data_IF_219758710109
#
_entry.id   IF_219758710109
#
_cell.length_a   1.000
_cell.length_b   1.000
_cell.length_c   1.000
_cell.angle_alpha   90.00
_cell.angle_beta   90.00
_cell.angle_gamma   90.00
#
_symmetry.space_group_name_H-M   'P 1'
#
loop_
_entity.id
_entity.type
_entity.pdbx_description
1 polymer ?
#
# COMPACT_ATOMS: atom_id res chain seq x y z
N UNK A 1 -0.90 -7.61 -12.00
CA UNK A 1 -1.41 -7.07 -10.86
C UNK A 1 -2.71 -6.62 -11.57
N UNK A 2 -3.97 -7.00 -10.77
CA UNK A 2 -5.30 -6.82 -10.95
C UNK A 2 -5.68 -5.91 -9.77
N UNK A 3 -5.82 -4.72 -10.90
CA UNK A 3 -6.71 -3.38 -10.04
C UNK A 3 -8.37 -3.51 -9.87
N UNK A 4 -8.64 -4.60 -9.00
CA UNK A 4 -10.54 -4.12 -9.33
C UNK A 4 -10.72 -3.01 -7.88
N UNK A 5 -10.77 -2.56 -8.75
CA UNK A 5 -11.88 -1.63 -7.44
C UNK A 5 -13.24 -2.05 -7.71
N UNK A 6 -14.25 -2.57 -6.70
CA UNK A 6 -14.72 -3.40 -6.67
C UNK A 6 -16.36 -2.20 -6.82
N UNK A 7 -16.56 -1.73 -7.85
CA UNK A 7 -17.53 -0.84 -8.07
C UNK A 7 -19.12 -1.10 -7.96
N UNK A 8 -19.49 -2.49 -7.77
CA UNK A 8 -20.78 -3.13 -7.52
C UNK A 8 -21.35 -3.70 -6.13
N UNK A 9 -20.37 -3.46 -5.67
CA UNK A 9 -21.02 -3.88 -3.75
C UNK A 9 -20.81 -2.58 -2.65
N UNK A 10 -20.81 -1.35 -3.19
CA UNK A 10 -20.96 -0.69 -2.41
C UNK A 10 -22.33 0.23 -1.91
N UNK A 11 -22.65 -0.35 -0.81
CA UNK A 11 -23.29 -0.17 0.12
C UNK A 11 -23.94 1.52 0.16
N UNK A 12 -24.49 2.29 0.02
CA UNK A 12 -24.15 3.77 -0.33
C UNK A 12 -23.24 4.42 0.84
N UNK A 13 -22.25 4.55 0.45
CA UNK A 13 -21.01 5.61 1.40
C UNK A 13 -21.74 7.27 1.35
N UNK A 14 -22.64 7.08 2.43
CA UNK A 14 -23.48 8.56 2.29
C UNK A 14 -22.24 9.36 1.85
N UNK A 15 -22.20 10.28 0.84
CA UNK A 15 -22.35 11.93 0.46
C UNK A 15 -21.52 12.03 1.28
N UNK A 16 -20.89 12.27 2.06
CA UNK A 16 -20.71 13.14 3.27
C UNK A 16 -19.52 13.88 2.29
N UNK A 17 -20.23 15.39 1.33
CA UNK A 17 -18.74 15.84 0.80
C UNK A 17 -18.26 16.65 2.12
N UNK A 18 -17.23 15.88 2.18
CA UNK A 18 -15.75 17.05 2.81
C UNK A 18 -15.00 17.13 1.33
N UNK A 19 -15.36 18.45 1.02
CA UNK A 19 -14.45 19.23 -0.07
C UNK A 19 -13.55 19.52 0.86
N UNK A 20 -12.21 18.61 1.33
CA UNK A 20 -11.22 18.69 1.17
C UNK A 20 -10.85 19.15 -0.46
N UNK A 21 -10.59 20.56 -0.95
CA UNK A 21 -10.01 20.72 -2.87
C UNK A 21 -8.43 19.90 -3.07
N UNK A 22 -8.49 18.92 -2.60
CA UNK A 22 -7.45 18.11 -3.39
C UNK A 22 -7.76 18.01 -5.07
N UNK A 23 -7.41 19.04 -5.41
CA UNK A 23 -7.32 19.26 -6.93
C UNK A 23 -6.92 18.20 -7.87
N UNK A 24 -7.31 17.48 -8.37
CA UNK A 24 -7.43 16.08 -9.40
C UNK A 24 -5.94 16.86 -9.82
N UNK A 25 -4.66 15.74 -9.44
CA UNK A 25 -3.22 15.60 -9.97
C UNK A 25 -3.54 16.12 -11.46
N UNK A 26 -3.32 17.42 -12.21
CA UNK A 26 -2.40 17.80 -13.29
C UNK A 26 -1.66 16.85 -14.14
N UNK A 27 -1.77 15.85 -14.24
CA UNK A 27 -0.72 14.99 -15.08
C UNK A 27 -0.95 15.05 -16.48
N UNK A 28 -0.34 14.59 -17.07
CA UNK A 28 -0.32 14.19 -18.88
C UNK A 28 -1.63 12.90 -19.17
N UNK A 29 -1.58 11.96 -18.30
CA UNK A 29 -2.60 10.93 -17.75
C UNK A 29 -3.57 11.17 -16.58
N UNK A 30 -4.47 11.53 -16.79
CA UNK A 30 -5.54 11.89 -15.92
C UNK A 30 -6.42 9.81 -15.91
N UNK A 31 -6.53 9.53 -14.76
CA UNK A 31 -7.20 7.98 -14.57
C UNK A 31 -7.88 8.42 -12.86
N UNK A 32 -9.13 7.26 -12.95
CA UNK A 32 -9.52 6.79 -11.63
C UNK A 32 -8.63 6.77 -10.64
N UNK A 33 -7.48 5.76 -11.16
CA UNK A 33 -5.99 5.73 -10.02
C UNK A 33 -5.39 6.71 -9.84
N UNK A 34 -5.03 7.36 -10.56
CA UNK A 34 -4.62 9.36 -10.58
C UNK A 34 -5.10 9.79 -9.63
N UNK A 35 -6.56 9.99 -9.48
CA UNK A 35 -7.24 10.63 -8.96
C UNK A 35 -7.35 10.24 -7.16
N UNK A 36 -7.53 8.69 -7.27
CA UNK A 36 -7.72 8.14 -5.93
C UNK A 36 -6.81 8.07 -5.31
N UNK A 37 -5.57 8.40 -5.60
CA UNK A 37 -4.19 8.23 -4.91
C UNK A 37 -3.54 9.25 -4.80
N UNK A 38 -3.99 10.60 -5.55
CA UNK A 38 -3.50 11.86 -5.66
C UNK A 38 -2.60 11.78 -5.99
N UNK A 39 -1.69 11.16 -7.56
CA UNK A 39 -0.52 11.25 -8.12
C UNK A 39 -0.61 11.65 -9.79
N UNK A 40 0.19 12.33 -10.18
CA UNK A 40 0.64 12.79 -11.14
C UNK A 40 0.86 11.47 -12.92
N UNK A 41 1.49 11.03 -12.34
CA UNK A 41 1.55 9.49 -13.12
C UNK A 41 1.19 8.67 -13.03
N UNK A 42 0.41 7.99 -13.38
CA UNK A 42 -0.13 6.22 -13.58
C UNK A 42 1.32 5.23 -12.87
N UNK A 43 2.12 5.96 -12.60
CA UNK A 43 3.25 4.87 -12.45
C UNK A 43 3.80 4.57 -10.97
N UNK A 44 3.76 3.37 -10.66
CA UNK A 44 3.78 2.90 -9.12
C UNK A 44 4.69 2.13 -9.38
N UNK A 45 6.29 2.47 -8.31
CA UNK A 45 7.11 1.69 -7.78
C UNK A 45 6.68 0.21 -7.24
N UNK A 46 7.25 -0.99 -7.55
CA UNK A 46 7.10 -2.15 -6.98
C UNK A 46 7.74 -2.15 -6.01
N UNK A 47 6.96 -2.82 -4.63
CA UNK A 47 7.41 -3.20 -3.40
C UNK A 47 8.80 -4.24 -3.42
N UNK A 48 9.94 -3.93 -3.97
CA UNK A 48 10.82 -5.03 -3.76
C UNK A 48 12.31 -5.03 -2.63
N UNK A 49 11.84 -6.49 -1.91
CA UNK A 49 12.95 -6.54 -1.07
C UNK A 49 14.33 -6.04 -1.03
N UNK A 50 14.78 -5.50 -0.46
CA UNK A 50 15.93 -4.80 -0.13
C UNK A 50 16.36 -4.09 -2.02
N UNK A 51 15.16 -3.63 -2.34
CA UNK A 51 15.66 -2.69 -3.52
C UNK A 51 15.18 -1.65 -3.55
N UNK A 52 13.72 -1.73 -3.38
CA UNK A 52 12.94 -0.60 -3.16
C UNK A 52 13.04 0.00 -1.86
N UNK A 53 13.83 1.14 -1.35
CA UNK A 53 14.30 1.44 0.08
C UNK A 53 13.80 2.97 -0.02
N UNK A 54 14.14 3.81 0.71
CA UNK A 54 13.88 4.64 0.84
C UNK A 54 13.84 5.90 -0.10
N UNK A 55 15.17 6.33 -0.42
CA UNK A 55 15.94 7.09 -1.36
C UNK A 55 14.86 6.37 -2.90
N UNK A 56 15.06 5.42 -2.98
CA UNK A 56 14.64 5.04 -4.72
C UNK A 56 12.59 5.15 -4.43
N UNK A 57 12.13 5.18 -2.95
CA UNK A 57 11.04 5.54 -2.98
C UNK A 57 10.17 7.14 -3.15
N UNK A 58 11.25 7.83 -2.51
CA UNK A 58 11.71 9.35 -2.39
C UNK A 58 11.63 9.58 -3.49
N UNK A 59 12.41 9.42 -4.53
CA UNK A 59 12.83 9.66 -6.28
C UNK A 59 11.20 9.96 -6.83
N UNK A 60 10.83 8.37 -6.53
CA UNK A 60 9.49 8.02 -7.39
C UNK A 60 8.28 9.24 -6.98
N UNK A 61 7.70 9.14 -5.49
CA UNK A 61 7.12 10.23 -5.08
C UNK A 61 7.04 11.44 -5.52
N UNK A 62 8.41 12.01 -6.00
CA UNK A 62 9.02 13.22 -5.71
C UNK A 62 9.02 13.65 -7.17
N UNK A 63 9.15 12.55 -8.03
CA UNK A 63 8.89 12.96 -9.82
C UNK A 63 7.17 12.76 -10.35
N UNK A 64 6.75 12.69 -8.99
CA UNK A 64 5.11 12.71 -9.27
C UNK A 64 4.32 11.34 -9.46
N UNK A 65 4.59 10.28 -9.03
CA UNK A 65 4.54 8.98 -9.51
C UNK A 65 3.85 8.50 -7.87
N UNK A 66 3.60 7.49 -7.50
CA UNK A 66 3.77 6.79 -6.12
C UNK A 66 4.82 6.01 -5.80
N UNK A 67 5.75 5.93 -5.16
CA UNK A 67 7.23 5.22 -4.30
C UNK A 67 6.34 4.13 -3.61
N UNK A 68 7.29 2.80 -3.68
CA UNK A 68 6.50 2.19 -2.32
C UNK A 68 7.93 1.64 -2.18
N UNK A 69 7.46 1.28 -0.69
CA UNK A 69 8.89 0.85 0.18
C UNK A 69 8.68 -0.47 0.25
N UNK A 70 9.53 -1.61 0.02
CA UNK A 70 9.45 -3.20 0.15
C UNK A 70 9.87 -3.44 1.28
N UNK A 71 9.24 -4.08 2.25
CA UNK A 71 8.78 -4.04 3.63
C UNK A 71 9.09 -5.80 3.79
N UNK A 72 9.31 -6.72 3.16
CA UNK A 72 9.75 -7.71 3.16
C UNK A 72 10.60 -8.39 4.06
N UNK A 73 10.74 -8.75 5.21
CA UNK A 73 11.17 -9.34 6.65
C UNK A 73 11.63 -8.00 6.97
N UNK A 74 11.12 -7.00 7.12
CA UNK A 74 11.81 -6.11 8.08
C UNK A 74 11.11 -5.83 9.26
N UNK A 75 12.31 -5.69 10.50
CA UNK A 75 11.79 -5.41 11.33
C UNK A 75 10.67 -3.92 11.61
N UNK A 76 10.33 -3.77 12.27
CA UNK A 76 9.64 -2.46 12.90
C UNK A 76 10.28 -1.21 12.89
N UNK A 77 11.69 -1.57 13.56
CA UNK A 77 12.57 -0.26 13.48
C UNK A 77 13.08 -0.28 12.48
N UNK A 78 13.42 -1.38 11.28
CA UNK A 78 14.10 -0.95 10.21
C UNK A 78 12.91 -0.22 9.43
N UNK A 79 11.64 -0.96 9.24
CA UNK A 79 10.56 -0.32 8.73
C UNK A 79 10.80 1.78 9.13
N UNK A 80 10.78 1.75 10.29
CA UNK A 80 10.56 3.15 10.64
C UNK A 80 11.75 3.98 10.38
N UNK A 81 13.12 3.30 10.20
CA UNK A 81 14.43 4.09 9.83
C UNK A 81 14.30 4.14 8.17
N UNK A 82 13.51 3.49 7.73
CA UNK A 82 13.23 3.74 5.94
C UNK A 82 12.25 4.49 5.81
N UNK A 83 11.78 4.59 6.51
CA UNK A 83 10.27 5.51 6.18
C UNK A 83 10.84 6.94 6.75
N UNK A 84 11.48 7.08 7.38
CA UNK A 84 12.43 8.47 8.08
C UNK A 84 13.01 8.92 6.70
N UNK A 85 13.80 7.72 6.18
CA UNK A 85 15.04 8.37 5.65
C UNK A 85 14.13 8.35 4.17
N UNK A 86 13.29 8.12 3.66
CA UNK A 86 12.23 8.22 2.69
C UNK A 86 11.63 9.73 2.85
N UNK A 87 11.41 10.13 3.80
CA UNK A 87 10.62 11.25 4.33
C UNK A 87 11.41 12.30 4.10
N UNK A 88 12.69 12.31 4.75
CA UNK A 88 14.01 12.93 4.91
C UNK A 88 13.77 13.44 2.95
N UNK A 89 14.14 12.58 2.26
CA UNK A 89 14.37 12.73 0.72
C UNK A 89 13.27 13.77 0.14
N UNK A 90 11.83 13.54 0.65
CA UNK A 90 10.86 14.06 0.36
C UNK A 90 10.88 15.73 -0.44
N UNK A 91 10.81 15.93 -1.20
CA UNK A 91 10.63 17.63 -2.03
C UNK A 91 9.63 18.06 -1.29
N UNK A 92 8.66 17.79 -0.82
CA UNK A 92 7.00 18.22 -0.39
C UNK A 92 6.79 17.51 1.12
N UNK A 93 6.57 17.69 2.14
CA UNK A 93 6.54 17.37 3.26
C UNK A 93 4.82 16.23 3.03
N UNK A 94 4.13 16.22 2.42
CA UNK A 94 2.78 15.29 1.86
C UNK A 94 2.83 14.75 0.25
N UNK A 95 3.80 13.96 -0.03
CA UNK A 95 4.11 13.61 -1.26
C UNK A 95 3.62 12.15 -0.91
N UNK A 96 2.99 11.28 -1.51
CA UNK A 96 1.73 10.19 -1.22
C UNK A 96 2.94 8.98 -1.18
N UNK A 97 2.73 8.06 -0.70
CA UNK A 97 3.62 7.39 -0.87
C UNK A 97 2.85 5.63 -0.41
N UNK A 98 3.51 4.07 -0.42
CA UNK A 98 2.88 3.05 0.14
C UNK A 98 3.86 1.91 1.01
N UNK A 99 3.84 1.13 1.59
CA UNK A 99 4.32 0.20 1.93
C UNK A 99 3.82 -1.01 1.71
N UNK A 100 5.10 -1.92 1.15
CA UNK A 100 4.49 -3.57 0.70
C UNK A 100 4.88 -4.82 2.01
N UNK A 101 4.14 -5.21 2.31
CA UNK A 101 4.33 -6.48 3.17
C UNK A 101 4.23 -7.69 2.33
N UNK A 102 4.61 -8.81 2.73
CA UNK A 102 4.97 -10.06 2.69
C UNK A 102 3.71 -10.71 3.37
N UNK A 103 2.27 -11.69 3.14
CA UNK A 103 1.57 -12.33 4.09
C UNK A 103 1.15 -13.70 3.79
N UNK A 104 2.22 -14.44 3.40
CA UNK A 104 2.25 -15.60 3.52
C UNK A 104 0.96 -16.07 4.18
N UNK A 105 -0.18 -17.08 3.51
CA UNK A 105 -0.91 -18.14 4.13
C UNK A 105 -0.50 -18.59 4.81
N UNK A 106 -0.46 -19.12 6.38
CA UNK A 106 -0.15 -19.69 7.68
C UNK A 106 -1.07 -20.20 7.84
N UNK A 107 -0.72 -22.26 8.34
CA UNK A 107 -1.54 -23.02 8.57
C UNK A 107 -2.34 -23.25 7.41
N UNK A 108 -3.43 -24.09 7.55
CA UNK A 108 -4.57 -24.96 6.65
C UNK A 108 -3.55 -25.73 5.24
N UNK A 109 -3.82 -25.43 4.32
CA UNK A 109 -3.56 -26.33 3.43
C UNK A 109 -2.41 -25.77 2.56
N UNK A 110 -1.60 -24.36 3.48
CA UNK A 110 -0.37 -23.62 3.13
C UNK A 110 0.55 -24.47 2.67
N UNK A 111 1.24 -24.13 1.83
CA UNK A 111 3.02 -24.90 1.44
C UNK A 111 3.51 -24.96 3.07
N UNK A 112 4.01 -25.74 3.21
CA UNK A 112 5.36 -26.50 4.30
C UNK A 112 6.63 -25.10 4.36
N UNK A 113 7.02 -24.18 3.25
CA UNK A 113 7.37 -23.48 3.81
C UNK A 113 7.26 -21.97 3.55
N UNK A 114 5.39 -22.13 3.81
CA UNK A 114 5.04 -20.80 3.91
C UNK A 114 4.92 -20.52 6.02
N UNK A 115 6.09 -19.50 6.00
CA UNK A 115 5.90 -18.78 8.24
C UNK A 115 5.62 -17.89 7.49
N UNK A 116 5.44 -16.77 8.78
CA UNK A 116 4.94 -16.01 9.21
C UNK A 116 6.25 -14.99 8.75
N UNK A 117 6.37 -14.33 7.73
CA UNK A 117 7.67 -13.06 7.48
C UNK A 117 7.84 -12.15 7.88
N UNK A 118 6.38 -11.77 9.03
CA UNK A 118 6.20 -10.72 10.38
C UNK A 118 6.71 -11.08 11.68
N UNK A 119 7.11 -12.46 11.62
CA UNK A 119 7.55 -12.90 13.02
C UNK A 119 6.68 -12.60 14.08
N UNK A 120 5.56 -12.42 14.33
CA UNK A 120 4.36 -12.35 15.09
C UNK A 120 3.80 -10.80 15.38
N UNK A 121 4.95 -9.51 14.36
CA UNK A 121 5.17 -8.16 14.31
C UNK A 121 3.98 -7.57 13.36
N UNK A 122 3.05 -8.53 12.20
CA UNK A 122 2.34 -7.53 11.64
C UNK A 122 1.60 -6.46 12.44
N UNK A 123 0.44 -6.66 13.43
CA UNK A 123 -0.07 -5.44 14.13
C UNK A 123 0.71 -4.05 14.40
N UNK A 124 2.24 -4.41 14.79
CA UNK A 124 3.12 -3.18 14.97
C UNK A 124 3.90 -2.70 13.29
N UNK A 125 3.70 -3.58 12.21
CA UNK A 125 4.20 -3.05 11.13
C UNK A 125 2.51 -2.29 10.08
N UNK A 126 1.70 -2.88 10.98
CA UNK A 126 0.35 -2.23 10.19
C UNK A 126 -0.02 -0.48 11.01
N UNK A 127 0.49 -0.64 12.28
CA UNK A 127 0.02 0.83 13.15
C UNK A 127 1.44 1.51 12.73
N UNK A 128 2.43 1.00 12.52
CA UNK A 128 3.38 2.10 11.92
C UNK A 128 2.86 2.82 10.35
N UNK A 129 3.01 1.93 9.50
CA UNK A 129 2.06 2.12 8.45
C UNK A 129 0.60 3.11 8.21
N UNK A 130 -0.01 2.83 9.29
CA UNK A 130 -1.06 4.13 9.29
C UNK A 130 -0.30 5.67 9.87
N UNK A 131 0.51 5.46 10.95
CA UNK A 131 1.27 6.51 11.92
C UNK A 131 2.24 7.33 10.70
N UNK A 132 2.52 6.58 9.96
CA UNK A 132 3.68 7.08 8.83
C UNK A 132 2.53 8.08 7.80
N UNK A 133 1.21 7.87 7.85
CA UNK A 133 0.52 8.40 6.26
C UNK A 133 0.42 7.91 5.20
N UNK A 134 1.24 6.26 5.28
CA UNK A 134 0.91 5.66 3.91
C UNK A 134 -0.22 5.76 3.41
N UNK A 135 -0.44 6.00 1.50
CA UNK A 135 -1.64 5.96 1.11
C UNK A 135 -2.47 4.68 0.52
N UNK A 136 -1.27 3.97 0.82
CA UNK A 136 -0.98 2.74 -0.11
C UNK A 136 -0.56 1.53 1.11
N UNK A 137 -0.84 0.13 1.40
CA UNK A 137 -0.53 -0.89 1.58
C UNK A 137 -0.29 -1.68 0.46
N UNK A 138 0.28 -2.23 0.18
CA UNK A 138 0.42 -3.52 -1.14
C UNK A 138 0.70 -4.78 0.23
N UNK A 139 -0.01 -5.60 -0.32
CA UNK A 139 0.08 -6.95 -0.10
C UNK A 139 0.55 -8.13 -1.09
N UNK A 140 2.17 -8.76 -0.77
CA UNK A 140 2.33 -9.58 -1.47
C UNK A 140 2.22 -11.05 -0.80
N UNK A 141 2.13 -11.83 -1.66
CA UNK A 141 2.44 -13.28 -1.28
C UNK A 141 0.90 -13.78 -0.31
N UNK A 142 -0.26 -13.59 -0.76
CA UNK A 142 -1.06 -13.71 0.13
C UNK A 142 -2.44 -12.78 0.07
N UNK A 143 -3.15 -12.82 1.42
CA UNK A 143 -4.68 -11.82 1.62
C UNK A 143 -4.32 -11.02 2.59
N UNK A 144 -4.36 -9.93 2.72
CA UNK A 144 -4.18 -9.59 4.69
C UNK A 144 -5.15 -10.07 5.42
N UNK A 145 -5.38 -10.47 6.22
CA UNK A 145 -6.77 -10.91 7.68
C UNK A 145 -7.80 -10.01 7.50
N UNK A 146 -9.05 -9.95 7.39
CA UNK A 146 -9.92 -9.25 7.39
C UNK A 146 -10.16 -7.92 8.68
N UNK A 147 -9.23 -8.30 9.62
CA UNK A 147 -9.49 -7.60 10.38
C UNK A 147 -8.98 -6.43 10.27
N UNK A 148 -7.43 -6.91 9.43
CA UNK A 148 -6.47 -5.90 9.38
C UNK A 148 -6.80 -4.85 8.05
N UNK A 149 -7.10 -5.51 7.04
CA UNK A 149 -8.15 -4.66 6.46
C UNK A 149 -9.19 -3.94 6.49
N UNK A 150 -9.53 -4.07 7.30
CA UNK A 150 -10.68 -3.05 7.90
C UNK A 150 -9.91 -1.89 8.71
N UNK A 151 -9.15 -2.28 9.67
CA UNK A 151 -8.02 -1.63 10.08
C UNK A 151 -7.36 -0.45 9.11
N UNK A 152 -6.78 -1.19 8.36
CA UNK A 152 -6.58 0.12 7.19
C UNK A 152 -7.33 1.09 6.42
N UNK A 153 -8.38 0.54 5.96
CA UNK A 153 -9.78 1.12 5.54
C UNK A 153 -10.24 2.31 6.52
N UNK A 154 -10.41 2.12 7.60
CA UNK A 154 -10.57 2.88 8.92
C UNK A 154 -9.76 4.01 8.88
N UNK A 155 -8.52 4.08 8.49
CA UNK A 155 -7.56 5.26 8.48
C UNK A 155 -7.41 5.90 7.16
N UNK A 156 -7.85 5.37 6.30
CA UNK A 156 -8.13 5.98 4.55
C UNK A 156 -6.72 5.38 4.06
N UNK A 157 -6.73 4.27 3.94
CA UNK A 157 -5.47 3.44 3.70
C UNK A 157 -6.06 2.62 2.73
N UNK A 158 -5.52 2.38 1.30
CA UNK A 158 -5.93 1.67 -0.14
C UNK A 158 -4.95 0.62 0.38
N UNK A 159 -6.02 -0.46 0.56
CA UNK A 159 -5.52 -2.02 0.29
C UNK A 159 -5.27 -2.46 -1.23
N UNK A 160 -3.92 -2.70 -1.75
CA UNK A 160 -3.59 -3.58 -3.13
C UNK A 160 -2.75 -5.03 -3.25
N UNK A 161 -3.38 -5.79 -3.76
CA UNK A 161 -3.20 -6.97 -3.40
C UNK A 161 -2.69 -7.94 -4.59
N UNK A 162 -1.56 -8.61 -4.37
CA UNK A 162 -0.71 -9.30 -5.83
C UNK A 162 -1.41 -10.24 -6.01
N UNK A 163 -1.91 -10.40 -7.35
CA UNK A 163 -2.69 -11.63 -7.68
C UNK A 163 -2.05 -12.34 -8.80
N UNK A 164 -1.41 -13.52 -8.68
CA UNK A 164 -0.74 -14.54 -9.57
C UNK A 164 -2.03 -15.31 -10.33
N UNK A 165 -3.13 -15.84 -10.34
CA UNK A 165 -4.02 -16.69 -10.40
C UNK A 165 -5.10 -15.96 -10.49
N UNK A 166 -6.20 -16.50 -11.72
CA UNK A 166 -7.80 -15.46 -11.33
C UNK A 166 -8.39 -16.52 -10.14
N UNK A 167 -7.85 -17.34 -9.35
CA UNK A 167 -8.66 -17.87 -8.19
C UNK A 167 -8.35 -17.14 -7.13
N UNK A 168 -6.93 -16.42 -6.97
CA UNK A 168 -6.88 -15.44 -6.41
C UNK A 168 -7.20 -14.13 -6.54
N UNK A 169 -7.52 -13.36 -7.63
CA UNK A 169 -8.56 -12.30 -8.20
C UNK A 169 -9.79 -12.40 -7.06
N UNK A 170 -10.30 -13.31 -7.21
CA UNK A 170 -11.67 -13.36 -6.13
C UNK A 170 -11.56 -13.77 -4.61
N UNK A 171 -10.32 -14.32 -4.07
CA UNK A 171 -10.21 -13.96 -3.32
C UNK A 171 -10.07 -12.84 -2.02
N UNK A 172 -9.66 -11.72 -3.32
CA UNK A 172 -9.06 -10.64 -2.69
C UNK A 172 -10.28 -9.38 -3.07
N UNK A 173 -11.87 -9.72 -3.76
CA UNK A 173 -12.62 -9.05 -3.64
C UNK A 173 -13.52 -9.05 -2.62
#
# INVERSE_FOLDING_TARGET
>A
CVFKANLARLTPYKTRQQTTDIMAPKGPITTPFTQLLGIQHPVVLAGMAHTSGGELSAAVSNAGGLGVIGGLQYSPDQLREIIAEMKAAFKQPNLPFGIDLALPQVGGNARKTNHDYTHGKLEELIDLTIESGAKLFVCAIGVPPKHIIEKLHKNGILVMNMVGHPKHAVKAL
#
